data_IF_049247255073
#
_entry.id   IF_049247255073
#
_cell.length_a   1.000
_cell.length_b   1.000
_cell.length_c   1.000
_cell.angle_alpha   90.00
_cell.angle_beta   90.00
_cell.angle_gamma   90.00
#
_symmetry.space_group_name_H-M   'P 1'
#
loop_
_entity.id
_entity.type
_entity.pdbx_description
1 polymer ?
#
# COMPACT_ATOMS: atom_id res chain seq x y z
N UNK A 1 2.29 32.28 -83.64
CA UNK A 1 3.56 32.34 -82.50
C UNK A 1 4.10 31.29 -81.41
N UNK A 2 5.13 30.71 -81.52
CA UNK A 2 5.54 29.46 -80.67
C UNK A 2 5.64 29.59 -79.54
N UNK A 3 5.84 28.43 -78.56
CA UNK A 3 6.52 28.55 -77.67
C UNK A 3 6.23 27.42 -77.06
N UNK A 4 7.77 26.72 -76.93
CA UNK A 4 7.87 25.12 -76.77
C UNK A 4 8.02 25.08 -75.00
N UNK A 5 7.38 23.95 -74.38
CA UNK A 5 8.01 24.28 -72.80
C UNK A 5 8.24 22.29 -73.15
N UNK A 6 9.27 22.68 -72.33
CA UNK A 6 10.21 20.85 -71.77
C UNK A 6 9.80 20.02 -70.98
N UNK A 7 9.49 19.04 -71.03
CA UNK A 7 9.17 17.62 -70.11
C UNK A 7 10.23 17.91 -69.02
N UNK A 8 10.19 17.59 -67.77
CA UNK A 8 11.27 17.40 -67.35
C UNK A 8 10.55 15.81 -66.42
N UNK A 9 11.45 14.71 -66.24
CA UNK A 9 10.74 13.42 -65.93
C UNK A 9 11.18 13.86 -64.01
N UNK A 10 10.43 13.59 -63.58
CA UNK A 10 10.68 13.53 -61.66
C UNK A 10 10.98 11.96 -61.48
N UNK A 11 12.04 11.63 -61.30
CA UNK A 11 12.22 10.51 -60.26
C UNK A 11 11.49 10.19 -59.08
N UNK A 12 10.11 9.28 -58.81
CA UNK A 12 9.69 9.13 -57.82
C UNK A 12 10.82 8.16 -56.54
N UNK A 13 11.61 9.22 -55.96
CA UNK A 13 11.82 8.30 -54.71
C UNK A 13 11.75 7.67 -53.74
N UNK A 14 11.10 6.47 -53.39
CA UNK A 14 10.59 5.44 -52.56
C UNK A 14 10.89 5.77 -51.42
N UNK A 15 10.34 6.38 -50.82
CA UNK A 15 10.62 6.31 -48.91
C UNK A 15 9.55 5.34 -48.24
N UNK A 16 10.81 4.27 -48.17
CA UNK A 16 10.38 3.38 -47.12
C UNK A 16 9.96 4.18 -45.83
N UNK A 17 8.90 3.95 -45.50
CA UNK A 17 8.81 4.02 -43.61
C UNK A 17 8.83 3.22 -43.20
N UNK A 18 10.13 3.32 -42.04
CA UNK A 18 10.25 2.04 -41.31
C UNK A 18 9.05 2.56 -40.17
N UNK A 19 7.80 1.66 -40.24
CA UNK A 19 7.10 1.52 -38.52
C UNK A 19 7.87 0.81 -37.91
N UNK A 20 8.82 2.15 -36.97
CA UNK A 20 9.02 1.24 -35.58
C UNK A 20 7.91 1.24 -34.90
N UNK A 21 7.44 -0.34 -34.63
CA UNK A 21 6.40 -0.55 -33.44
C UNK A 21 7.20 -0.37 -32.03
N UNK A 22 7.00 0.57 -31.95
CA UNK A 22 7.44 0.94 -30.43
C UNK A 22 6.57 -0.17 -29.44
N UNK A 23 7.03 -1.49 -29.47
CA UNK A 23 6.18 -2.27 -28.21
C UNK A 23 5.82 -1.22 -27.24
N UNK A 24 4.83 -1.05 -27.33
CA UNK A 24 3.38 -1.13 -26.07
C UNK A 24 3.63 -1.90 -24.90
N UNK A 25 4.66 -2.75 -23.92
CA UNK A 25 4.40 -3.04 -23.36
C UNK A 25 2.71 -3.37 -23.09
N UNK A 26 2.00 -4.37 -23.78
CA UNK A 26 0.57 -4.48 -23.52
C UNK A 26 0.83 -4.88 -21.80
N UNK A 27 -0.01 -3.93 -21.16
CA UNK A 27 -0.48 -4.33 -19.59
C UNK A 27 -1.00 -6.13 -19.97
N UNK A 28 -0.41 -6.93 -18.49
CA UNK A 28 -1.17 -8.09 -18.35
C UNK A 28 -2.50 -7.76 -18.34
N UNK A 29 -3.13 -9.04 -18.76
CA UNK A 29 -4.60 -8.74 -18.92
C UNK A 29 -5.04 -9.07 -18.22
N UNK A 30 -5.68 -8.56 -16.94
CA UNK A 30 -6.31 -8.70 -15.86
C UNK A 30 -7.19 -10.00 -15.90
N UNK A 31 -7.42 -10.64 -14.69
CA UNK A 31 -8.75 -12.01 -14.78
C UNK A 31 -9.80 -12.14 -13.37
N UNK A 32 -10.86 -12.70 -13.49
CA UNK A 32 -11.98 -12.70 -12.29
C UNK A 32 -11.60 -13.60 -11.25
N UNK A 33 -10.79 -15.13 -11.52
CA UNK A 33 -10.20 -16.23 -10.94
C UNK A 33 -8.84 -16.77 -11.18
N UNK A 34 -8.75 -18.10 -10.23
CA UNK A 34 -7.45 -18.51 -10.59
C UNK A 34 -7.12 -18.86 -12.40
N UNK A 35 -7.82 -19.19 -13.02
CA UNK A 35 -7.42 -19.20 -14.37
C UNK A 35 -6.80 -18.00 -15.35
N UNK A 36 -5.81 -18.38 -16.19
CA UNK A 36 -5.12 -17.03 -16.23
C UNK A 36 -3.89 -16.62 -15.49
N UNK A 37 -4.27 -16.80 -14.20
CA UNK A 37 -3.19 -16.35 -13.29
C UNK A 37 -1.58 -16.32 -13.45
N UNK A 38 -0.87 -17.97 -14.22
CA UNK A 38 0.23 -18.10 -14.14
C UNK A 38 0.47 -17.15 -15.55
N UNK A 39 -0.50 -17.63 -16.34
CA UNK A 39 0.12 -17.08 -17.86
C UNK A 39 0.25 -15.17 -17.31
N UNK A 40 -0.49 -14.40 -16.78
CA UNK A 40 -0.53 -13.17 -16.48
C UNK A 40 0.85 -12.68 -16.00
N UNK A 41 0.78 -13.62 -14.78
CA UNK A 41 2.49 -13.39 -13.60
C UNK A 41 3.71 -13.32 -14.94
N UNK A 42 3.72 -14.11 -15.79
CA UNK A 42 4.79 -14.31 -16.91
C UNK A 42 4.99 -13.22 -17.49
N UNK A 43 3.67 -12.27 -18.14
CA UNK A 43 3.46 -10.98 -18.91
C UNK A 43 3.81 -9.82 -17.84
N UNK A 44 3.24 -10.00 -16.21
CA UNK A 44 3.34 -8.76 -15.69
C UNK A 44 4.99 -8.74 -14.91
N UNK A 45 5.97 -9.89 -14.81
CA UNK A 45 7.30 -10.46 -15.05
C UNK A 45 8.09 -9.26 -15.70
N UNK A 46 7.40 -8.95 -16.93
CA UNK A 46 8.28 -7.75 -17.96
C UNK A 46 8.18 -6.78 -17.37
N UNK A 47 6.71 -6.14 -17.23
CA UNK A 47 6.29 -4.83 -15.97
C UNK A 47 7.01 -4.67 -15.17
N UNK A 48 6.84 -5.04 -13.87
CA UNK A 48 7.92 -5.93 -13.01
C UNK A 48 9.48 -5.41 -13.53
N UNK A 49 10.17 -5.78 -14.20
CA UNK A 49 11.30 -5.93 -14.49
C UNK A 49 11.64 -4.28 -15.42
N UNK A 50 10.75 -4.15 -16.34
CA UNK A 50 10.64 -2.82 -16.54
C UNK A 50 10.71 -1.55 -15.58
N UNK A 51 9.67 -2.18 -14.81
CA UNK A 51 9.85 -0.91 -12.86
C UNK A 51 11.00 -1.06 -12.42
N UNK A 52 11.85 -1.94 -12.22
CA UNK A 52 13.27 -2.42 -11.78
C UNK A 52 13.17 -2.99 -10.33
N UNK A 53 12.31 -3.59 -10.75
CA UNK A 53 12.38 -5.49 -9.83
C UNK A 53 13.39 -6.01 -10.29
N UNK A 54 14.41 -6.63 -9.96
CA UNK A 54 15.54 -7.75 -9.58
C UNK A 54 14.96 -9.29 -9.56
N UNK A 55 16.49 -9.96 -9.77
CA UNK A 55 15.85 -11.49 -9.46
C UNK A 55 15.30 -12.07 -8.03
N UNK A 56 15.64 -11.29 -7.31
CA UNK A 56 15.07 -11.98 -6.12
C UNK A 56 13.41 -11.92 -6.10
N UNK A 57 13.30 -10.69 -6.61
CA UNK A 57 11.51 -10.09 -6.45
C UNK A 57 11.12 -10.69 -7.94
N UNK A 58 11.43 -11.28 -8.82
CA UNK A 58 11.05 -11.50 -9.93
C UNK A 58 10.67 -13.22 -9.71
N UNK A 59 11.72 -14.00 -8.97
CA UNK A 59 11.75 -15.34 -7.73
C UNK A 59 10.31 -15.54 -7.31
N UNK A 60 9.94 -14.29 -6.38
CA UNK A 60 8.98 -14.09 -5.40
C UNK A 60 7.66 -14.23 -6.03
N UNK A 61 7.87 -13.24 -7.20
CA UNK A 61 6.99 -13.35 -8.38
C UNK A 61 6.40 -14.47 -8.88
N UNK A 62 7.48 -15.24 -9.49
CA UNK A 62 6.88 -16.72 -10.20
C UNK A 62 6.66 -17.64 -9.08
N UNK A 63 6.90 -17.58 -7.69
CA UNK A 63 6.53 -18.23 -7.02
C UNK A 63 5.20 -17.99 -6.18
N UNK A 64 4.72 -16.85 -6.39
CA UNK A 64 3.20 -15.67 -5.69
C UNK A 64 2.08 -17.18 -6.71
N UNK A 65 0.98 -17.75 -5.42
CA UNK A 65 0.13 -18.51 -5.86
C UNK A 65 -0.82 -17.55 -5.61
N UNK A 66 -2.25 -18.06 -6.54
CA UNK A 66 -3.53 -17.13 -6.65
C UNK A 66 -4.15 -17.59 -5.20
N UNK A 67 -4.18 -16.19 -4.35
CA UNK A 67 -4.67 -16.23 -2.85
C UNK A 67 -6.31 -15.83 -3.19
N UNK A 68 -7.02 -17.44 -3.12
CA UNK A 68 -8.75 -17.01 -3.24
C UNK A 68 -9.24 -16.01 -1.83
N UNK A 69 -8.61 -16.66 -0.46
CA UNK A 69 -9.02 -16.03 0.89
C UNK A 69 -8.77 -14.15 0.77
N UNK A 70 -8.07 -13.66 -0.20
CA UNK A 70 -7.69 -12.62 -0.53
C UNK A 70 -8.72 -11.95 -1.45
N UNK A 71 -9.39 -12.28 -2.34
CA UNK A 71 -10.34 -11.92 -3.02
C UNK A 71 -11.66 -12.23 -2.21
N UNK A 72 -11.83 -13.28 -1.87
CA UNK A 72 -13.12 -13.22 -0.55
C UNK A 72 -13.28 -12.14 0.39
N UNK A 73 -11.89 -11.62 0.71
CA UNK A 73 -12.21 -10.49 2.01
C UNK A 73 -11.75 -9.44 1.57
N UNK A 74 -11.21 -9.07 0.20
CA UNK A 74 -11.53 -8.12 -0.93
C UNK A 74 -13.16 -7.23 -1.04
N UNK A 75 -14.25 -8.65 -1.52
CA UNK A 75 -15.40 -8.51 -2.06
C UNK A 75 -16.27 -8.04 -0.47
N UNK A 76 -15.29 -8.61 0.63
CA UNK A 76 -15.97 -8.63 1.98
C UNK A 76 -16.18 -7.29 2.33
N UNK A 77 -15.00 -6.07 2.48
CA UNK A 77 -14.63 -4.72 2.84
C UNK A 77 -15.76 -4.32 2.82
N UNK A 78 -16.63 -3.81 2.03
CA UNK A 78 -17.85 -2.34 2.53
C UNK A 78 -18.58 -2.93 3.66
N UNK A 79 -18.81 -4.19 4.26
CA UNK A 79 -19.72 -4.40 5.56
C UNK A 79 -18.55 -4.25 7.28
N UNK A 80 -17.01 -4.25 6.66
CA UNK A 80 -16.47 -3.85 7.72
C UNK A 80 -16.40 -2.32 8.29
N UNK A 81 -17.18 -1.38 7.46
CA UNK A 81 -17.33 -0.09 7.30
C UNK A 81 -18.50 0.45 7.92
N UNK A 82 -19.41 -0.31 8.00
CA UNK A 82 -20.75 0.24 7.99
C UNK A 82 -21.57 0.55 9.88
N UNK A 83 -22.37 1.20 9.67
CA UNK A 83 -23.03 1.77 10.90
C UNK A 83 -22.44 3.14 11.75
N UNK A 84 -22.71 3.56 12.78
CA UNK A 84 -22.83 4.68 13.29
C UNK A 84 -20.91 4.26 13.88
N UNK A 85 -20.45 5.81 14.54
CA UNK A 85 -18.71 5.66 14.71
C UNK A 85 -19.14 4.76 16.22
N UNK A 86 -20.05 5.13 17.01
CA UNK A 86 -20.09 4.42 18.20
C UNK A 86 -20.20 2.79 17.91
N UNK A 87 -21.30 2.15 17.12
CA UNK A 87 -21.31 0.87 16.99
C UNK A 87 -19.75 0.36 16.47
N UNK A 88 -19.20 0.92 15.10
CA UNK A 88 -17.90 0.91 14.72
C UNK A 88 -16.40 0.71 15.89
N UNK A 89 -16.42 1.71 16.53
CA UNK A 89 -15.70 1.88 17.97
C UNK A 89 -16.18 0.45 18.91
N UNK A 90 -17.13 0.46 19.23
CA UNK A 90 -17.47 -0.67 20.02
C UNK A 90 -17.20 -2.38 19.49
N UNK A 91 -17.34 -2.15 18.06
CA UNK A 91 -17.00 -3.73 17.61
C UNK A 91 -15.67 -3.99 17.42
N UNK A 92 -15.23 -2.49 16.80
CA UNK A 92 -13.12 -2.57 17.17
C UNK A 92 -12.57 -2.92 18.69
N UNK A 93 -13.40 -2.61 20.06
CA UNK A 93 -13.43 -2.79 20.97
C UNK A 93 -12.09 -1.67 21.62
N UNK A 94 -12.78 -0.51 21.00
CA UNK A 94 -12.12 0.93 21.51
C UNK A 94 -11.86 1.35 22.55
N UNK A 95 -12.45 0.79 23.57
CA UNK A 95 -12.16 1.07 25.04
C UNK A 95 -11.41 0.38 25.94
N UNK A 96 -11.00 -1.02 25.58
CA UNK A 96 -9.60 -2.00 25.59
C UNK A 96 -8.20 -1.31 24.61
N UNK A 97 -8.46 -0.72 23.51
CA UNK A 97 -7.65 -0.06 23.01
C UNK A 97 -7.39 1.65 23.55
N UNK A 98 -7.77 2.22 24.16
CA UNK A 98 -7.68 3.51 25.10
C UNK A 98 -7.03 3.29 26.16
N UNK A 99 -7.84 2.01 26.74
CA UNK A 99 -6.84 1.52 28.17
C UNK A 99 -5.25 0.90 27.95
N UNK A 100 -5.25 0.34 26.70
CA UNK A 100 -3.71 -0.31 26.39
C UNK A 100 -2.83 1.11 25.57
N UNK A 101 -3.72 1.66 25.02
CA UNK A 101 -2.69 2.83 24.69
C UNK A 101 -2.54 3.49 25.65
N UNK A 102 -3.31 4.04 26.56
CA UNK A 102 -2.75 4.69 27.54
C UNK A 102 -1.12 4.08 28.27
N UNK A 103 -1.39 2.85 28.80
CA UNK A 103 -0.33 1.76 29.37
C UNK A 103 1.04 2.02 28.54
N UNK A 104 0.83 1.87 27.08
CA UNK A 104 1.49 1.64 26.09
C UNK A 104 2.36 3.23 25.83
N UNK A 105 1.74 4.07 26.44
CA UNK A 105 2.60 5.67 26.15
C UNK A 105 3.07 5.73 27.03
N UNK A 106 2.59 5.09 28.37
CA UNK A 106 3.88 5.53 29.87
C UNK A 106 5.18 4.65 29.64
N UNK A 107 4.63 3.24 29.48
CA UNK A 107 5.59 2.15 29.22
C UNK A 107 6.48 2.38 27.91
N UNK A 108 6.36 3.10 27.10
CA UNK A 108 6.97 3.01 25.83
C UNK A 108 7.65 4.56 25.61
N UNK A 109 7.57 5.72 26.52
CA UNK A 109 7.46 7.21 26.87
C UNK A 109 9.17 7.29 25.76
N UNK A 110 9.79 7.00 26.06
CA UNK A 110 10.99 7.43 25.08
C UNK A 110 10.70 7.29 23.18
N UNK A 111 10.53 5.90 23.21
CA UNK A 111 9.68 6.06 21.68
C UNK A 111 8.52 7.11 21.01
N UNK A 112 7.91 7.12 22.25
CA UNK A 112 6.31 8.45 21.58
C UNK A 112 7.24 9.70 21.70
N UNK A 113 8.04 10.12 23.02
CA UNK A 113 8.77 11.30 22.59
C UNK A 113 9.64 11.81 21.16
N UNK A 114 10.47 10.36 20.62
CA UNK A 114 11.08 10.72 19.88
C UNK A 114 10.01 10.92 18.89
N UNK A 115 9.41 9.97 18.14
CA UNK A 115 8.26 10.27 17.25
C UNK A 115 7.46 11.43 16.97
N UNK A 116 7.28 12.25 18.74
CA UNK A 116 6.60 13.42 18.09
C UNK A 116 7.21 14.47 18.23
N UNK A 117 8.77 14.46 18.80
CA UNK A 117 9.91 14.95 18.13
C UNK A 117 10.46 15.75 17.03
N UNK A 118 10.31 14.12 16.14
CA UNK A 118 10.93 13.70 14.67
C UNK A 118 9.74 14.28 13.91
N UNK A 119 8.63 13.67 14.05
CA UNK A 119 7.23 14.14 13.43
C UNK A 119 5.78 14.80 13.90
N UNK A 120 6.37 15.34 14.56
CA UNK A 120 5.29 16.23 15.20
C UNK A 120 3.83 15.58 15.53
N UNK A 121 4.03 14.14 15.61
CA UNK A 121 2.57 13.72 15.44
C UNK A 121 2.29 12.80 16.50
N UNK A 122 1.43 13.52 17.42
CA UNK A 122 0.69 12.91 18.71
C UNK A 122 0.98 11.55 18.91
N UNK A 123 1.44 11.05 20.37
CA UNK A 123 1.33 9.35 20.82
C UNK A 123 -0.31 8.97 20.53
N UNK A 124 -0.86 9.54 20.50
CA UNK A 124 -2.50 9.75 21.09
C UNK A 124 -2.94 8.29 18.99
N UNK A 125 -2.83 9.25 18.20
CA UNK A 125 -3.11 8.75 16.92
C UNK A 125 -2.44 7.65 16.39
N UNK A 126 -0.68 7.70 16.47
CA UNK A 126 -0.20 6.34 16.71
C UNK A 126 -0.77 5.14 16.88
N UNK A 127 -0.77 5.41 18.65
CA UNK A 127 -1.73 3.81 19.18
C UNK A 127 -3.11 3.38 18.91
N UNK A 128 -3.90 4.68 18.49
CA UNK A 128 -4.96 4.51 17.97
C UNK A 128 -4.93 3.68 16.18
N UNK A 129 -3.95 3.90 15.89
CA UNK A 129 -3.97 3.26 14.58
C UNK A 129 -3.14 1.58 14.81
N UNK A 130 -2.23 2.09 15.44
CA UNK A 130 -1.70 0.43 15.88
C UNK A 130 -2.56 -0.51 16.56
N UNK A 131 -3.46 -0.08 17.91
CA UNK A 131 -4.63 -0.50 18.22
C UNK A 131 -5.45 -1.69 17.30
N UNK A 132 -6.32 -0.24 16.12
CA UNK A 132 -6.96 -0.14 15.21
C UNK A 132 -6.55 -1.36 14.64
N UNK A 133 -5.40 -1.57 13.78
CA UNK A 133 -5.10 -2.31 12.62
C UNK A 133 -4.22 -4.09 13.45
N UNK A 134 -3.76 -3.65 14.45
CA UNK A 134 -3.61 -5.02 14.72
C UNK A 134 -3.51 -5.46 16.49
N UNK A 135 -4.17 -4.77 17.02
CA UNK A 135 -4.37 -5.10 18.65
C UNK A 135 -3.07 -4.95 19.36
N UNK A 136 -2.28 -4.02 18.75
CA UNK A 136 -0.39 -3.59 18.85
C UNK A 136 -0.06 -4.24 19.10
N UNK A 137 -0.08 -5.01 17.61
CA UNK A 137 0.84 -6.47 17.17
C UNK A 137 0.44 -8.05 17.61
N UNK A 138 -0.59 -7.60 18.22
CA UNK A 138 -1.25 -9.24 18.08
C UNK A 138 -1.36 -10.05 17.37
N UNK A 139 -2.08 -9.72 16.26
CA UNK A 139 -2.30 -9.89 14.97
C UNK A 139 -1.83 -9.23 13.86
N UNK A 140 -0.74 -9.67 13.00
CA UNK A 140 -0.17 -9.11 12.34
C UNK A 140 -0.12 -9.40 10.67
N UNK A 141 -1.70 -10.93 10.77
CA UNK A 141 -1.99 -11.76 9.36
C UNK A 141 -0.96 -12.75 9.72
N UNK A 142 -1.67 -13.61 8.45
CA UNK A 142 -0.83 -15.15 8.27
C UNK A 142 -1.11 -15.58 6.87
N UNK A 143 -1.58 -14.29 6.07
CA UNK A 143 -1.53 -14.62 4.35
C UNK A 143 -0.10 -14.50 3.48
N UNK A 144 0.23 -14.72 3.02
CA UNK A 144 1.62 -14.90 1.99
C UNK A 144 1.46 -13.27 1.37
N UNK A 145 2.06 -12.30 2.07
CA UNK A 145 2.27 -10.86 1.17
C UNK A 145 2.05 -10.81 -0.20
N UNK A 146 3.39 -11.21 -0.95
CA UNK A 146 3.32 -11.53 -2.42
C UNK A 146 1.98 -12.14 -2.78
N UNK A 147 2.18 -13.35 -2.09
CA UNK A 147 0.64 -14.14 -3.36
C UNK A 147 -0.09 -13.06 -3.60
N UNK A 148 -0.92 -12.59 -2.24
CA UNK A 148 -1.53 -11.16 -1.96
C UNK A 148 -2.28 -10.13 -3.08
N UNK A 149 -0.94 -9.68 -2.85
CA UNK A 149 -0.88 -8.38 -3.54
C UNK A 149 -0.76 -8.26 -4.57
N UNK A 150 0.09 -9.82 -5.32
CA UNK A 150 0.12 -10.28 -6.51
C UNK A 150 -1.61 -10.75 -7.57
N UNK A 151 -1.64 -11.40 -6.44
CA UNK A 151 -3.64 -11.46 -7.09
C UNK A 151 -4.31 -10.42 -7.11
N UNK A 152 -4.39 -9.55 -6.16
CA UNK A 152 -4.81 -8.11 -6.12
C UNK A 152 -4.54 -7.31 -7.26
N UNK A 153 -3.50 -7.44 -8.10
CA UNK A 153 -3.23 -6.38 -8.90
C UNK A 153 -3.29 -7.33 -9.91
N UNK A 154 -3.81 -8.96 -9.92
CA UNK A 154 -4.15 -9.57 -11.35
C UNK A 154 -5.70 -9.24 -11.55
N UNK A 155 -6.15 -9.16 -10.38
CA UNK A 155 -7.88 -9.10 -10.06
C UNK A 155 -7.98 -7.89 -10.93
N UNK A 156 -9.39 -8.34 -11.83
CA UNK A 156 -10.62 -7.19 -12.86
C UNK A 156 -10.62 -6.04 -11.95
N UNK A 157 -11.10 -6.13 -10.51
CA UNK A 157 -11.69 -4.94 -9.79
C UNK A 157 -11.20 -3.51 -9.42
N UNK A 158 -9.60 -3.91 -9.19
CA UNK A 158 -9.01 -2.74 -8.98
C UNK A 158 -7.14 -2.48 -9.63
N UNK A 159 -7.25 -3.19 -10.38
CA UNK A 159 -5.51 -3.54 -11.21
C UNK A 159 -5.12 -2.18 -10.68
N UNK A 160 -5.35 -1.11 -11.41
CA UNK A 160 -4.32 0.16 -11.42
C UNK A 160 -3.98 0.30 -9.78
N UNK A 161 -4.74 0.51 -8.92
CA UNK A 161 -4.53 0.55 -7.54
C UNK A 161 -3.47 -0.90 -7.15
N UNK A 162 -3.70 -2.01 -7.31
CA UNK A 162 -2.78 -2.71 -7.02
C UNK A 162 -1.35 -3.17 -7.57
N UNK A 163 -1.49 -2.61 -8.55
CA UNK A 163 -0.11 -2.82 -10.00
C UNK A 163 0.93 -1.90 -8.84
N UNK A 164 0.84 -1.02 -9.04
CA UNK A 164 2.39 -0.69 -7.44
C UNK A 164 2.53 -0.95 -6.62
N UNK A 165 1.62 -1.23 -6.13
CA UNK A 165 1.59 -2.22 -4.58
C UNK A 165 2.28 -3.62 -5.10
N UNK A 166 2.24 -4.43 -5.69
CA UNK A 166 2.72 -5.76 -6.10
C UNK A 166 3.80 -5.20 -6.59
N UNK A 167 4.35 -4.36 -7.73
CA UNK A 167 5.27 -4.11 -7.93
C UNK A 167 6.81 -3.29 -6.45
N UNK A 168 6.03 -2.33 -5.97
CA UNK A 168 6.79 -2.58 -4.58
C UNK A 168 6.79 -3.54 -3.74
N UNK A 169 5.79 -4.88 -3.40
CA UNK A 169 6.35 -6.00 -2.62
C UNK A 169 7.99 -6.76 -3.14
N UNK A 170 7.69 -6.63 -4.51
CA UNK A 170 8.78 -7.74 -5.45
C UNK A 170 10.04 -6.80 -4.97
N UNK A 171 10.01 -5.08 -5.19
CA UNK A 171 11.04 -4.43 -5.02
C UNK A 171 12.00 -4.52 -3.20
N UNK A 172 10.56 -4.61 -2.57
CA UNK A 172 10.96 -5.01 -0.68
C UNK A 172 11.82 -6.20 -1.00
N UNK A 173 11.40 -7.63 -1.47
CA UNK A 173 11.82 -8.76 -1.35
C UNK A 173 13.34 -8.35 -1.98
N UNK A 174 13.64 -7.49 -3.25
CA UNK A 174 14.83 -7.52 -3.44
C UNK A 174 15.76 -6.53 -2.52
N UNK A 175 15.13 -5.67 -1.79
CA UNK A 175 15.80 -5.02 -1.08
C UNK A 175 15.98 -5.71 0.58
N UNK A 176 15.33 -7.20 0.74
CA UNK A 176 15.33 -7.86 2.05
C UNK A 176 14.78 -7.39 2.76
N UNK A 177 13.81 -6.56 2.96
CA UNK A 177 12.95 -5.68 3.81
C UNK A 177 11.55 -7.04 3.74
N UNK A 178 11.63 -7.33 2.92
CA UNK A 178 10.42 -8.99 2.60
C UNK A 178 11.30 -10.16 2.43
N UNK A 179 10.38 -11.22 2.32
CA UNK A 179 11.15 -12.36 1.75
C UNK A 179 10.24 -12.78 0.96
N UNK A 180 10.08 -13.92 0.12
CA UNK A 180 9.03 -14.34 -0.55
C UNK A 180 7.93 -15.32 0.39
N UNK A 181 8.53 -15.57 1.35
CA UNK A 181 7.43 -16.23 2.46
C UNK A 181 7.52 -15.04 3.40
N UNK A 182 7.50 -13.70 2.95
CA UNK A 182 6.94 -13.00 4.69
C UNK A 182 5.17 -12.89 4.18
N UNK A 183 4.56 -12.93 5.57
CA UNK A 183 3.25 -12.97 5.87
C UNK A 183 2.60 -11.49 6.47
N UNK A 184 1.22 -11.26 5.85
CA UNK A 184 0.55 -10.19 6.18
C UNK A 184 -0.79 -10.40 6.15
N UNK A 185 -1.77 -8.99 6.45
CA UNK A 185 -3.13 -8.94 6.11
C UNK A 185 -3.36 -9.85 5.10
N UNK A 186 -5.05 -9.85 4.80
CA UNK A 186 -5.48 -10.56 3.62
C UNK A 186 -5.18 -9.73 2.53
N UNK A 187 -4.90 -8.65 2.32
CA UNK A 187 -5.05 -7.77 0.98
C UNK A 187 -3.37 -7.48 0.72
N UNK A 188 -2.11 -8.28 1.75
CA UNK A 188 -1.06 -7.88 1.67
C UNK A 188 -0.33 -7.15 2.37
N UNK A 189 -1.29 -6.50 3.45
CA UNK A 189 -0.54 -6.03 4.23
C UNK A 189 0.25 -6.14 5.56
N UNK A 190 1.59 -5.21 5.88
CA UNK A 190 2.39 -5.25 6.41
C UNK A 190 2.70 -5.11 7.91
N UNK A 191 3.19 -5.76 8.84
CA UNK A 191 3.52 -5.62 9.97
C UNK A 191 2.50 -4.80 11.25
N UNK A 192 2.83 -4.14 12.08
CA UNK A 192 2.48 -4.05 13.56
C UNK A 192 1.50 -2.73 12.89
N UNK A 193 1.10 -1.78 11.96
CA UNK A 193 0.31 -0.91 11.73
C UNK A 193 -0.48 -1.07 9.87
N UNK A 194 0.14 -2.16 9.67
CA UNK A 194 -0.98 -2.77 8.33
C UNK A 194 -0.47 -1.67 7.00
N UNK A 195 1.06 -1.52 6.62
CA UNK A 195 1.05 -0.76 5.21
C UNK A 195 0.89 -1.43 4.18
N UNK A 196 0.33 -1.27 3.16
CA UNK A 196 0.58 -1.30 1.99
C UNK A 196 2.16 -1.27 1.41
N UNK A 197 2.38 -2.07 0.65
CA UNK A 197 3.94 -2.30 0.08
C UNK A 197 4.10 -1.39 -0.58
N UNK A 198 3.61 -0.64 -1.34
CA UNK A 198 3.93 1.01 -2.11
C UNK A 198 4.15 1.53 -0.89
N UNK A 199 3.29 1.98 0.27
CA UNK A 199 3.70 2.87 1.26
C UNK A 199 4.69 2.63 2.38
N UNK A 200 5.23 1.37 2.20
CA UNK A 200 6.56 0.57 3.12
C UNK A 200 7.51 1.26 2.22
N UNK A 201 7.55 1.13 1.00
CA UNK A 201 8.51 1.59 -0.19
C UNK A 201 8.83 3.10 -0.14
N UNK A 202 7.66 3.95 0.13
CA UNK A 202 7.52 5.49 0.21
C UNK A 202 7.78 6.09 1.56
N UNK A 203 7.17 5.32 2.34
CA UNK A 203 7.26 6.32 3.71
C UNK A 203 7.84 5.15 4.81
N UNK A 204 8.43 4.07 4.53
CA UNK A 204 9.34 3.19 5.98
C UNK A 204 10.47 4.01 5.95
N UNK A 205 10.74 3.74 7.15
CA UNK A 205 12.19 4.73 7.58
C UNK A 205 13.28 3.21 8.03
N UNK A 206 14.31 3.65 7.87
CA UNK A 206 15.03 2.80 8.44
C UNK A 206 15.33 1.34 7.25
N UNK A 207 15.42 0.57 7.96
CA UNK A 207 15.46 -1.08 7.45
C UNK A 207 13.97 -1.14 6.49
N UNK A 208 13.20 -0.43 6.88
CA UNK A 208 11.68 -0.77 6.24
C UNK A 208 10.88 -2.22 6.75
N UNK A 209 11.66 -2.71 7.36
CA UNK A 209 11.21 -4.28 8.49
C UNK A 209 9.82 -3.59 9.16
N UNK A 210 8.30 -3.65 8.91
CA UNK A 210 7.44 -3.63 9.68
C UNK A 210 7.00 -4.31 11.02
N UNK A 211 7.75 -5.24 10.91
CA UNK A 211 7.53 -6.35 11.91
C UNK A 211 8.75 -5.53 13.08
N UNK A 212 9.61 -4.90 13.04
CA UNK A 212 10.08 -4.37 14.43
C UNK A 212 8.51 -3.03 14.37
N UNK A 213 8.65 -3.21 15.82
CA UNK A 213 7.79 -1.88 16.86
C UNK A 213 8.12 -0.99 16.17
N UNK A 214 9.33 -0.26 16.80
CA UNK A 214 9.45 1.07 16.53
C UNK A 214 9.95 1.58 14.84
N UNK A 215 10.20 0.67 13.95
CA UNK A 215 10.20 1.40 12.75
C UNK A 215 8.56 1.22 11.96
N UNK A 216 7.86 0.23 12.25
CA UNK A 216 6.59 -0.15 12.26
C UNK A 216 5.72 1.92 12.57
N UNK A 217 5.93 1.88 13.95
CA UNK A 217 5.17 3.15 14.54
C UNK A 217 6.16 4.83 13.50
N UNK A 218 7.15 4.62 13.89
CA UNK A 218 8.13 5.76 13.02
C UNK A 218 7.72 6.10 12.09
N UNK A 219 7.35 4.66 10.66
CA UNK A 219 6.76 4.76 10.12
C UNK A 219 5.77 5.35 8.89
N UNK A 220 4.69 4.93 10.26
CA UNK A 220 2.74 5.44 10.98
C UNK A 220 3.42 6.95 10.90
N UNK A 221 3.78 7.55 11.58
CA UNK A 221 4.37 8.99 11.94
C UNK A 221 4.77 9.46 10.49
N UNK A 222 5.99 9.26 10.22
CA UNK A 222 6.62 9.70 8.67
C UNK A 222 5.47 9.87 7.56
N UNK A 223 4.62 8.63 7.52
CA UNK A 223 2.80 8.92 6.92
C UNK A 223 2.28 10.01 6.98
N UNK A 224 1.89 9.47 8.04
CA UNK A 224 0.73 10.69 8.72
C UNK A 224 1.76 12.68 8.60
N UNK A 225 3.01 12.52 9.00
CA UNK A 225 3.38 13.67 8.45
C UNK A 225 3.08 14.23 7.08
N UNK A 226 3.86 13.61 6.38
CA UNK A 226 3.79 13.17 4.86
C UNK A 226 2.06 13.23 4.03
N UNK A 227 1.45 13.29 4.75
CA UNK A 227 -0.38 13.58 4.58
C UNK A 227 -0.75 14.83 5.33
N UNK A 228 0.20 15.98 5.62
CA UNK A 228 -0.25 17.23 6.07
C UNK A 228 -0.67 17.34 7.72
N UNK A 229 -0.14 16.22 8.27
CA UNK A 229 -0.21 16.13 9.79
C UNK A 229 -0.07 17.46 10.44
N UNK A 230 -0.46 18.61 11.35
CA UNK A 230 -0.28 19.30 11.65
C UNK A 230 -0.14 19.05 13.26
N UNK A 231 0.95 20.05 13.24
CA UNK A 231 1.47 19.19 15.32
C UNK A 231 0.82 20.45 15.44
N UNK A 232 -0.12 19.98 17.00
CA UNK A 232 -0.78 20.84 17.86
C UNK A 232 -2.05 20.60 17.36
N UNK A 233 -2.21 20.28 16.10
CA UNK A 233 -4.10 20.73 16.00
C UNK A 233 -4.80 19.40 16.75
N UNK A 234 -3.77 18.27 17.32
CA UNK A 234 -4.71 17.29 17.60
C UNK A 234 -5.69 16.48 16.50
N UNK A 235 -5.92 15.11 17.26
CA UNK A 235 -6.12 13.66 16.45
C UNK A 235 -7.27 14.73 15.40
N UNK A 236 -8.44 15.56 16.16
CA UNK A 236 -9.56 16.03 15.15
C UNK A 236 -9.01 17.50 14.20
N UNK A 237 -8.23 18.21 14.42
CA UNK A 237 -7.86 19.10 13.51
C UNK A 237 -6.79 18.23 12.35
N UNK A 238 -6.96 16.91 12.49
CA UNK A 238 -5.54 16.33 11.63
C UNK A 238 -6.54 15.37 10.57
N UNK A 239 -8.13 15.37 10.55
CA UNK A 239 -8.96 14.22 9.64
C UNK A 239 -7.97 14.22 8.53
N UNK A 240 -7.77 15.25 7.84
CA UNK A 240 -7.03 14.78 6.00
C UNK A 240 -5.91 14.16 6.09
N UNK A 241 -4.62 13.74 7.51
CA UNK A 241 -3.87 13.10 7.72
C UNK A 241 -4.14 11.96 7.78
N UNK A 242 -5.11 11.49 8.78
CA UNK A 242 -5.65 10.15 9.34
C UNK A 242 -6.98 9.89 7.60
N UNK A 243 -7.70 10.48 7.09
CA UNK A 243 -7.68 10.04 5.79
C UNK A 243 -7.19 9.62 4.52
N UNK A 244 -5.72 10.07 4.77
CA UNK A 244 -4.70 10.00 4.15
C UNK A 244 -4.08 7.89 4.33
N UNK A 245 -4.58 7.38 5.59
CA UNK A 245 -4.26 6.85 6.23
C UNK A 245 -5.35 5.26 5.42
N UNK A 246 -6.97 5.97 6.13
CA UNK A 246 -8.14 5.53 5.51
C UNK A 246 -9.23 6.18 4.80
N UNK A 247 -9.55 6.31 4.10
CA UNK A 247 -10.68 6.42 3.28
C UNK A 247 -12.17 6.75 4.02
N UNK A 248 -12.22 5.64 4.97
CA UNK A 248 -13.34 5.21 5.55
C UNK A 248 -14.04 6.25 6.51
N UNK A 249 -14.82 7.26 6.28
CA UNK A 249 -15.18 8.14 7.28
C UNK A 249 -15.43 7.60 9.19
N UNK A 250 -15.85 6.78 8.90
CA UNK A 250 -16.42 6.36 10.64
C UNK A 250 -14.96 5.49 10.61
N UNK A 251 -14.07 5.32 9.98
CA UNK A 251 -12.42 4.97 10.66
C UNK A 251 -11.67 6.21 11.36
N UNK A 252 -11.81 7.13 10.20
CA UNK A 252 -11.37 8.33 10.57
C UNK A 252 -11.99 8.93 11.79
N UNK A 253 -12.85 9.17 12.11
CA UNK A 253 -13.49 9.53 13.36
C UNK A 253 -13.16 8.96 14.50
N UNK A 254 -13.89 7.58 14.17
CA UNK A 254 -12.77 6.66 15.50
C UNK A 254 -11.59 6.91 16.28
N UNK A 255 -10.18 7.15 15.27
CA UNK A 255 -9.35 6.85 15.19
C UNK A 255 -9.06 8.72 15.94
N UNK A 256 -9.67 9.45 15.45
CA UNK A 256 -9.70 10.57 16.04
C UNK A 256 -10.41 10.49 17.68
N UNK A 257 -11.39 10.18 17.76
CA UNK A 257 -11.59 9.83 19.65
C UNK A 257 -11.08 9.16 20.22
N UNK A 258 -10.58 7.89 19.50
CA UNK A 258 -9.87 6.87 20.25
C UNK A 258 -8.38 7.73 20.99
N UNK A 259 -7.69 8.58 19.76
CA UNK A 259 -6.18 9.21 19.91
C UNK A 259 -6.91 10.38 20.70
N UNK A 260 -7.29 11.28 20.83
CA UNK A 260 -7.51 12.18 21.71
C UNK A 260 -8.25 11.72 23.29
N UNK A 261 -8.53 10.27 23.37
CA UNK A 261 -8.67 9.56 24.67
C UNK A 261 -7.94 9.36 25.38
N UNK A 262 -6.94 9.08 24.39
CA UNK A 262 -5.47 7.99 24.98
C UNK A 262 -4.32 9.27 24.68
N UNK A 263 -4.76 10.44 24.43
CA UNK A 263 -3.86 11.61 24.64
C UNK A 263 -3.98 12.62 26.10
N UNK A 264 -5.28 12.30 26.51
CA UNK A 264 -6.27 12.75 28.08
C UNK A 264 -6.35 14.30 27.69
N UNK A 265 -6.94 14.59 26.22
CA UNK A 265 -7.47 15.93 26.20
C UNK A 265 -9.60 15.72 26.36
#
# INVERSE_FOLDING_TARGET
MAFFAKGKMIAAAGAAVLSLLAGMAQAAQCGDGAAGFEEWKADFANVAKGAGVKNKGLSALAGAKYASATIKADRAVKKAFSGSVESFMQRRGASTIISKGRSLKKSNAALFNKIESTYGVSPGVILAIWGMETGFGGFMGKQNTVSAIVTLAYDCRRPGFFTPHAIAALMLVDRGALSAGSVGAMHGEIGHTQFLPGNVLKYGVGNKNLKDKSTALMSTANFLRAHGWNPGAGAEGNMGAIAGWNSAGVYQQAIARIATAIDGQ
#
